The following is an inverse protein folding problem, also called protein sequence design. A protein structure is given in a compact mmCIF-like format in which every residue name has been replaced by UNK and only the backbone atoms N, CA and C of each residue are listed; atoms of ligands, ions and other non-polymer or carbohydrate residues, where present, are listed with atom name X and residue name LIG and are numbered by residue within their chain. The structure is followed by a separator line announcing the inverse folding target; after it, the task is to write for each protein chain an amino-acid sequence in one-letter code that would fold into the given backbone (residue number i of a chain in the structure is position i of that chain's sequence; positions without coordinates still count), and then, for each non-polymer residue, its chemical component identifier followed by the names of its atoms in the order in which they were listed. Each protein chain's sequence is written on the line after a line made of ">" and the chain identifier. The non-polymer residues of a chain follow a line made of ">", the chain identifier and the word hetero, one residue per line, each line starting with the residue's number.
data_IF_607590689694
#
_entry.id   IF_607590689694
#
_cell.length_a   1.000
_cell.length_b   1.000
_cell.length_c   1.000
_cell.angle_alpha   90.00
_cell.angle_beta   90.00
_cell.angle_gamma   90.00
#
_symmetry.space_group_name_H-M   'P 1'
#
loop_
_entity.id
_entity.type
_entity.pdbx_description
1 polymer ?
#
# COMPACT_ATOMS: atom_id res chain seq x y z
N UNK A 1 44.92 5.28 -14.00
CA UNK A 1 44.42 4.50 -12.60
C UNK A 1 44.04 5.33 -11.75
N UNK A 2 43.12 5.79 -11.67
CA UNK A 2 42.63 6.55 -10.14
C UNK A 2 41.54 7.00 -10.18
N UNK A 3 40.32 5.75 -10.72
CA UNK A 3 39.17 5.99 -10.57
C UNK A 3 37.54 5.10 -9.47
N UNK A 4 38.96 4.39 -8.47
CA UNK A 4 38.22 3.39 -7.82
C UNK A 4 37.80 4.16 -5.90
N UNK A 5 38.73 4.67 -5.34
CA UNK A 5 38.68 5.27 -3.77
C UNK A 5 37.39 6.52 -3.76
N UNK A 6 36.62 6.52 -4.39
CA UNK A 6 35.10 7.08 -4.06
C UNK A 6 34.07 6.91 -3.47
N UNK A 7 33.97 5.28 -4.12
CA UNK A 7 33.20 4.72 -3.46
C UNK A 7 33.04 4.26 -1.99
N UNK A 8 34.21 4.11 -1.67
CA UNK A 8 34.47 3.66 -0.28
C UNK A 8 33.80 4.55 0.81
N UNK A 9 33.77 5.60 0.62
CA UNK A 9 33.17 6.70 1.98
C UNK A 9 32.17 6.87 2.32
N UNK A 10 31.09 6.34 0.51
CA UNK A 10 29.91 6.97 1.10
C UNK A 10 29.19 5.70 1.93
N UNK A 11 29.36 4.56 1.85
CA UNK A 11 28.69 3.45 2.78
C UNK A 11 29.04 3.64 4.19
N UNK A 12 29.80 4.75 4.93
CA UNK A 12 29.88 4.87 6.26
C UNK A 12 29.17 5.66 6.87
N UNK A 13 28.72 6.93 5.85
CA UNK A 13 28.28 7.81 6.72
C UNK A 13 26.66 7.79 6.64
N UNK A 14 25.71 6.33 6.68
CA UNK A 14 24.76 5.66 6.63
C UNK A 14 23.30 5.76 7.99
N UNK A 15 24.18 6.09 9.40
CA UNK A 15 23.57 5.91 10.10
C UNK A 15 22.73 7.01 10.95
N UNK A 16 22.50 8.12 10.46
CA UNK A 16 22.18 9.41 11.17
C UNK A 16 21.47 10.37 9.78
N UNK A 17 20.80 9.80 8.75
CA UNK A 17 19.85 10.53 7.78
C UNK A 17 18.30 10.47 8.43
N UNK A 18 18.19 11.17 9.29
CA UNK A 18 16.65 11.71 8.66
C UNK A 18 15.83 11.48 7.62
N UNK A 19 14.75 10.28 7.70
CA UNK A 19 13.61 10.17 6.30
C UNK A 19 13.61 11.27 5.69
N UNK A 20 14.27 11.76 4.39
CA UNK A 20 13.60 12.92 3.69
C UNK A 20 12.05 13.21 3.19
N UNK A 21 10.89 13.73 3.91
CA UNK A 21 9.70 14.01 3.74
C UNK A 21 9.40 13.25 2.21
N UNK A 22 8.37 12.28 2.64
CA UNK A 22 7.88 11.91 1.17
C UNK A 22 7.30 12.84 0.19
N UNK A 23 7.75 13.24 -1.07
CA UNK A 23 6.88 14.21 -2.10
C UNK A 23 5.75 14.03 -1.83
N UNK A 24 4.82 14.71 -1.40
CA UNK A 24 3.61 15.17 -1.02
C UNK A 24 3.11 14.19 -1.91
N UNK A 25 2.62 12.60 -1.50
CA UNK A 25 2.09 11.43 -2.38
C UNK A 25 0.75 12.05 -2.82
N UNK A 26 0.96 12.19 -3.90
CA UNK A 26 -0.32 12.74 -4.91
C UNK A 26 -1.78 11.79 -4.22
N UNK A 27 -2.87 12.50 -3.42
CA UNK A 27 -3.80 11.78 -3.66
C UNK A 27 -4.50 11.39 -4.35
N UNK A 28 -4.28 10.11 -4.42
CA UNK A 28 -5.37 9.12 -5.22
C UNK A 28 -6.41 9.65 -5.71
N UNK A 29 -6.66 10.13 -6.65
CA UNK A 29 -8.35 10.55 -6.54
C UNK A 29 -9.36 9.84 -5.63
N UNK A 30 -9.51 9.75 -4.98
CA UNK A 30 -10.54 9.74 -3.70
C UNK A 30 -11.94 9.55 -5.20
N UNK A 31 -11.45 8.09 -5.39
CA UNK A 31 -12.66 7.95 -6.12
C UNK A 31 -14.28 8.30 -5.15
N UNK A 32 -14.87 9.49 -6.19
CA UNK A 32 -16.18 9.31 -5.58
C UNK A 32 -17.24 8.37 -4.93
N UNK A 33 -17.68 8.32 -3.87
CA UNK A 33 -18.31 7.59 -3.07
C UNK A 33 -19.32 7.28 -3.60
N UNK A 34 -19.60 7.57 -5.18
CA UNK A 34 -21.00 6.95 -5.57
C UNK A 34 -20.86 5.93 -6.40
N UNK A 35 -20.48 4.78 -5.08
CA UNK A 35 -20.89 3.21 -5.22
C UNK A 35 -21.29 2.77 -4.64
N UNK A 36 -22.30 3.11 -3.26
CA UNK A 36 -23.08 2.52 -2.30
C UNK A 36 -24.29 2.27 -3.13
N UNK A 37 -24.23 1.34 -3.91
CA UNK A 37 -24.86 0.04 -4.20
C UNK A 37 -25.05 -0.63 -2.95
N UNK A 38 -25.57 -1.05 -1.64
CA UNK A 38 -26.08 -2.08 -1.31
C UNK A 38 -25.08 -3.11 -0.55
N UNK A 39 -22.91 -2.56 -1.05
CA UNK A 39 -22.78 -3.21 -0.69
C UNK A 39 -22.49 -3.52 1.03
N UNK A 40 -21.94 -4.61 1.94
CA UNK A 40 -21.34 -4.14 3.05
C UNK A 40 -20.27 -3.76 3.12
N UNK A 41 -19.76 -2.15 4.24
CA UNK A 41 -18.37 -2.28 4.29
C UNK A 41 -16.65 -3.20 4.15
N UNK A 42 -15.98 -2.57 4.10
CA UNK A 42 -14.80 -3.45 3.63
C UNK A 42 -14.55 -3.49 5.44
N UNK A 43 -13.74 -4.90 5.45
CA UNK A 43 -13.68 -5.66 6.87
C UNK A 43 -12.06 -4.78 6.74
N UNK A 44 -11.93 -4.81 8.51
CA UNK A 44 -10.49 -4.30 8.68
C UNK A 44 -9.23 -5.18 8.35
N UNK A 45 -8.19 -4.81 8.13
CA UNK A 45 -7.19 -5.62 8.64
C UNK A 45 -6.09 -5.70 9.65
N UNK A 46 -6.82 -6.21 10.85
CA UNK A 46 -4.81 -6.25 12.53
C UNK A 46 -4.10 -5.42 11.89
N UNK A 47 -3.66 -4.48 12.62
CA UNK A 47 -2.15 -4.23 12.50
C UNK A 47 -1.09 -5.46 13.08
N UNK A 48 0.02 -5.50 12.34
CA UNK A 48 0.91 -6.54 11.99
C UNK A 48 0.67 -7.87 11.87
N UNK A 49 -0.96 -8.09 10.66
CA UNK A 49 -0.94 -8.90 10.33
C UNK A 49 0.85 -9.55 8.85
N UNK A 50 0.45 -10.88 8.91
CA UNK A 50 1.35 -11.68 8.22
C UNK A 50 1.24 -11.00 6.55
N UNK A 51 2.05 -11.31 6.04
CA UNK A 51 1.99 -11.30 4.31
C UNK A 51 0.89 -12.20 3.73
N UNK A 52 0.58 -13.43 4.54
CA UNK A 52 -0.64 -14.62 4.19
C UNK A 52 -1.76 -13.83 4.67
N UNK A 53 -2.06 -13.43 5.45
CA UNK A 53 -3.15 -13.24 5.65
C UNK A 53 -3.38 -11.61 5.14
N UNK A 54 -2.31 -10.47 4.53
CA UNK A 54 -2.81 -9.60 3.96
C UNK A 54 -3.38 -10.35 2.39
N UNK A 55 -2.97 -11.20 1.91
CA UNK A 55 -3.32 -11.72 0.69
C UNK A 55 -4.96 -12.56 0.67
N UNK A 56 -4.79 -12.98 2.00
CA UNK A 56 -6.21 -13.72 2.20
C UNK A 56 -7.45 -12.65 2.15
N UNK A 57 -6.70 -11.37 3.15
CA UNK A 57 -8.04 -10.50 3.07
C UNK A 57 -8.21 -10.02 1.84
N UNK A 58 -7.46 -9.03 0.82
CA UNK A 58 -7.40 -8.94 -0.27
C UNK A 58 -8.14 -9.79 -1.09
N UNK A 59 -8.31 -10.75 -1.17
CA UNK A 59 -9.20 -12.06 -2.11
C UNK A 59 -10.54 -12.32 -1.33
N UNK A 60 -10.38 -12.29 -0.22
CA UNK A 60 -11.95 -11.95 0.59
C UNK A 60 -12.77 -11.21 0.02
N UNK A 61 -12.16 -9.51 0.21
CA UNK A 61 -12.65 -8.36 -0.05
C UNK A 61 -12.94 -8.37 -1.58
N UNK A 62 -12.27 -8.96 -2.51
CA UNK A 62 -12.81 -9.13 -3.98
C UNK A 62 -13.77 -9.70 -4.35
N UNK A 63 -13.84 -10.69 -3.79
CA UNK A 63 -14.93 -11.70 -4.14
C UNK A 63 -16.18 -11.29 -3.25
N UNK A 64 -16.25 -10.96 -1.77
CA UNK A 64 -16.86 -9.88 -1.69
C UNK A 64 -17.66 -9.14 -2.19
N UNK A 65 -17.04 -7.91 -2.88
CA UNK A 65 -17.60 -6.87 -4.00
C UNK A 65 -18.11 -7.57 -5.06
N UNK A 66 -17.45 -8.46 -5.86
CA UNK A 66 -18.08 -8.93 -7.00
C UNK A 66 -19.07 -9.75 -6.67
N UNK A 67 -19.23 -10.47 -5.81
CA UNK A 67 -20.72 -10.99 -5.26
C UNK A 67 -21.44 -9.65 -4.88
N UNK A 68 -21.75 -8.65 -4.57
CA UNK A 68 -22.32 -7.73 -4.60
C UNK A 68 -22.27 -7.06 -6.08
N UNK A 69 -21.34 -6.95 -6.52
CA UNK A 69 -22.15 -6.17 -8.36
C UNK A 69 -22.61 -6.75 -9.00
N UNK A 70 -22.67 -8.56 -8.60
CA UNK A 70 -23.17 -9.29 -9.80
C UNK A 70 -24.88 -9.38 -9.24
N UNK A 71 -24.85 -9.10 -8.04
CA UNK A 71 -26.95 -8.68 -7.28
C UNK A 71 -27.08 -7.88 -7.30
N UNK A 72 -26.76 -7.10 -8.52
CA UNK A 72 -27.57 -5.45 -8.67
C UNK A 72 -28.52 -6.20 -9.65
N UNK A 73 -29.61 -5.67 -9.90
CA UNK A 73 -30.60 -5.76 -10.71
C UNK A 73 -30.87 -4.87 -11.78
#
# INVERSE_FOLDING_TARGET
>A
MIRITILGALLLAGCGVVPPEPPAAQAEPAAPAIARRDCLPLPELRSGASGLERRTHTQTIVRMYAACAGSQP
#
